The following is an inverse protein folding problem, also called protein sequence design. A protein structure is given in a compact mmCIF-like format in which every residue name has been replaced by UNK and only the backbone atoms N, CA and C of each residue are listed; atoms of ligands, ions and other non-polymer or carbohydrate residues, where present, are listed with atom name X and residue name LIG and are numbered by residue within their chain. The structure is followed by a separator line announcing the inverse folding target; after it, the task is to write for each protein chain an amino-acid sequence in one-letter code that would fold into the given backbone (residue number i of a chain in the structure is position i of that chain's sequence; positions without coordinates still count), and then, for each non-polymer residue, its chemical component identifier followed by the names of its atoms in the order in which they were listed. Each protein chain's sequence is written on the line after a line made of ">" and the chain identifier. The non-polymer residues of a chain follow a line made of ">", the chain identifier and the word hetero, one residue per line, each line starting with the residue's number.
data_IF_418619362878
#
_entry.id   IF_418619362878
#
_cell.length_a   1.000
_cell.length_b   1.000
_cell.length_c   1.000
_cell.angle_alpha   90.00
_cell.angle_beta   90.00
_cell.angle_gamma   90.00
#
_symmetry.space_group_name_H-M   'P 1'
#
loop_
_entity.id
_entity.type
_entity.pdbx_description
1 polymer ?
#
# COMPACT_ATOMS: atom_id res chain seq x y z
N UNK A 1 17.24 7.25 5.38
CA UNK A 1 17.19 5.66 4.94
C UNK A 1 18.05 4.64 4.86
N UNK A 2 17.83 3.83 6.45
CA UNK A 2 18.55 2.89 7.04
C UNK A 2 18.55 1.75 6.70
N UNK A 3 19.18 0.71 6.34
CA UNK A 3 19.00 -0.84 6.16
C UNK A 3 18.36 -1.50 4.47
N UNK A 4 17.27 -1.33 4.50
CA UNK A 4 16.64 -2.17 3.08
C UNK A 4 17.24 -1.42 1.76
N UNK A 5 16.47 -0.08 1.69
CA UNK A 5 16.39 0.50 0.65
C UNK A 5 17.84 1.26 0.44
N UNK A 6 18.80 1.24 1.21
CA UNK A 6 19.86 1.36 0.47
C UNK A 6 20.95 0.18 0.23
N UNK A 7 20.73 -0.87 0.85
CA UNK A 7 21.31 -2.43 0.22
C UNK A 7 20.63 -2.60 -1.10
N UNK A 8 19.27 -2.36 -1.57
CA UNK A 8 18.78 -2.43 -2.52
C UNK A 8 19.24 -1.64 -3.59
N UNK A 9 19.49 -0.29 -3.18
CA UNK A 9 20.02 0.94 -4.72
C UNK A 9 21.17 0.70 -4.51
N UNK A 10 21.82 0.41 -3.52
CA UNK A 10 23.66 0.36 -3.65
C UNK A 10 24.39 -0.42 -4.89
N UNK A 11 23.77 -1.32 -5.05
CA UNK A 11 24.46 -2.26 -6.22
C UNK A 11 24.05 -1.41 -7.76
N UNK A 12 22.94 -1.07 -7.67
CA UNK A 12 22.17 -0.11 -8.79
C UNK A 12 23.05 1.50 -9.26
N UNK A 13 23.14 2.17 -7.66
CA UNK A 13 24.34 3.24 -8.16
C UNK A 13 25.21 2.50 -8.29
N UNK A 14 26.41 1.39 -7.67
CA UNK A 14 27.68 1.01 -8.07
C UNK A 14 27.88 0.94 -9.96
N UNK A 15 26.90 0.18 -10.69
CA UNK A 15 26.56 -0.23 -11.67
C UNK A 15 26.66 1.34 -12.30
N UNK A 16 25.95 2.27 -12.03
CA UNK A 16 25.89 3.53 -12.55
C UNK A 16 27.05 4.36 -12.74
N UNK A 17 27.86 4.24 -11.79
CA UNK A 17 28.98 4.73 -11.72
C UNK A 17 30.39 4.14 -12.04
N UNK A 18 30.28 2.85 -12.16
CA UNK A 18 31.79 2.01 -12.73
C UNK A 18 31.29 1.85 -13.84
N UNK A 19 29.88 1.44 -14.44
CA UNK A 19 29.60 1.17 -16.06
C UNK A 19 28.91 2.22 -16.77
N UNK A 20 28.99 2.25 -18.04
CA UNK A 20 28.73 3.07 -19.32
C UNK A 20 27.70 2.56 -20.53
N UNK A 21 26.73 3.31 -20.78
CA UNK A 21 26.20 2.85 -21.48
C UNK A 21 25.55 1.43 -21.92
N UNK A 22 26.26 0.58 -22.67
CA UNK A 22 25.57 -1.18 -22.78
C UNK A 22 25.76 -1.71 -21.97
N UNK A 23 27.30 -1.59 -20.88
CA UNK A 23 27.73 -1.76 -20.25
C UNK A 23 27.06 -2.01 -18.85
N UNK A 24 26.03 -1.18 -18.75
CA UNK A 24 24.99 -0.48 -17.56
C UNK A 24 23.99 -2.17 -17.88
N UNK A 25 23.60 -2.31 -16.20
CA UNK A 25 22.54 -3.53 -16.54
C UNK A 25 20.72 -2.61 -16.72
N UNK A 26 20.17 -3.12 -17.60
CA UNK A 26 18.95 -2.57 -18.07
C UNK A 26 18.27 -2.36 -16.87
N UNK A 27 18.16 -2.81 -15.52
CA UNK A 27 17.62 -2.09 -14.62
C UNK A 27 18.37 -0.72 -14.18
N UNK A 28 19.80 -0.63 -13.93
CA UNK A 28 20.18 0.75 -13.96
C UNK A 28 19.94 1.69 -15.14
N UNK A 29 20.04 1.10 -16.14
CA UNK A 29 19.22 2.44 -17.32
C UNK A 29 18.21 3.15 -16.91
N UNK A 30 17.40 1.81 -16.85
CA UNK A 30 15.98 1.99 -16.56
C UNK A 30 15.50 2.91 -15.15
N UNK A 31 16.18 2.84 -14.46
CA UNK A 31 15.83 3.80 -13.03
C UNK A 31 16.88 4.82 -13.27
N UNK A 32 17.74 5.40 -13.76
CA UNK A 32 18.49 6.34 -14.12
C UNK A 32 17.43 7.09 -15.41
N UNK A 33 17.07 6.82 -15.95
CA UNK A 33 16.02 7.27 -17.13
C UNK A 33 15.52 8.55 -17.03
N UNK A 34 14.74 8.80 -15.99
CA UNK A 34 14.18 9.81 -15.37
C UNK A 34 13.97 9.41 -13.90
N UNK A 35 13.38 11.00 -13.43
CA UNK A 35 12.44 10.68 -12.00
C UNK A 35 11.44 9.75 -12.10
N UNK A 36 10.37 10.22 -12.88
CA UNK A 36 9.00 9.21 -13.25
C UNK A 36 9.82 7.91 -12.96
N UNK A 37 10.67 7.10 -13.97
CA UNK A 37 11.06 5.58 -13.64
C UNK A 37 11.98 5.46 -11.97
N UNK A 38 12.28 6.21 -11.70
CA UNK A 38 13.24 6.20 -10.85
C UNK A 38 11.92 6.09 -9.57
N UNK A 39 11.10 6.82 -9.55
CA UNK A 39 9.94 6.89 -8.34
C UNK A 39 8.89 5.45 -8.80
N UNK A 40 8.86 4.88 -9.92
CA UNK A 40 8.14 3.98 -10.11
C UNK A 40 8.69 2.74 -9.72
N UNK A 41 10.28 2.56 -10.18
CA UNK A 41 10.92 1.88 -8.86
C UNK A 41 11.24 1.37 -7.62
N UNK A 42 10.95 2.89 -6.76
CA UNK A 42 10.65 3.10 -5.27
C UNK A 42 9.58 2.15 -4.98
N UNK A 43 8.95 3.06 -5.90
CA UNK A 43 7.21 2.17 -5.46
C UNK A 43 6.69 0.89 -5.58
N UNK A 44 7.73 0.24 -6.74
CA UNK A 44 7.87 -1.24 -7.27
C UNK A 44 8.30 -1.88 -5.69
N UNK A 45 9.39 -1.84 -5.43
CA UNK A 45 10.14 -2.13 -4.96
C UNK A 45 9.65 -2.01 -3.15
N UNK A 46 9.11 -0.92 -2.70
CA UNK A 46 9.09 -0.63 -1.35
C UNK A 46 7.13 0.14 -1.24
N UNK A 47 6.61 0.71 -2.32
CA UNK A 47 5.30 1.13 -2.06
C UNK A 47 3.87 0.39 -1.77
N UNK A 48 4.24 -0.95 -2.63
CA UNK A 48 3.17 -1.53 -2.78
C UNK A 48 3.29 -2.05 -1.53
N UNK A 49 4.24 -2.92 -1.14
CA UNK A 49 4.10 -3.87 0.74
C UNK A 49 3.91 -3.06 1.64
N UNK A 50 4.23 -1.52 2.08
CA UNK A 50 4.01 -0.85 3.33
C UNK A 50 3.10 -0.14 3.09
N UNK A 51 2.26 0.17 2.23
CA UNK A 51 0.86 0.68 1.90
C UNK A 51 -0.34 0.14 2.10
N UNK A 52 -0.11 -1.05 1.44
CA UNK A 52 -0.93 -1.93 1.55
C UNK A 52 -1.05 -2.66 3.35
N UNK A 53 -0.12 -3.02 3.71
CA UNK A 53 -0.21 -3.47 5.28
C UNK A 53 -0.16 -2.62 5.96
N UNK A 54 0.02 -1.36 5.91
CA UNK A 54 -0.41 -0.07 6.47
C UNK A 54 -2.17 0.00 6.53
N UNK A 55 -2.39 -0.37 5.17
CA UNK A 55 -3.97 -0.20 5.22
C UNK A 55 -4.70 -1.47 5.92
N UNK A 56 -4.08 -2.80 5.91
CA UNK A 56 -4.40 -3.67 6.64
C UNK A 56 -4.61 -3.46 8.08
N UNK A 57 -3.69 -3.21 8.71
CA UNK A 57 -3.64 -2.70 10.15
C UNK A 57 -4.52 -1.82 10.44
N UNK A 58 -5.01 -0.61 9.83
CA UNK A 58 -5.41 0.21 9.70
C UNK A 58 -7.30 -0.24 9.99
N UNK A 59 -7.17 -1.22 8.55
CA UNK A 59 -8.35 -1.41 8.61
C UNK A 59 -9.26 -2.45 9.54
N UNK A 60 -8.53 -2.66 10.19
CA UNK A 60 -8.76 -3.99 11.62
C UNK A 60 -9.13 -3.08 12.77
N UNK A 61 -8.48 -2.52 12.65
CA UNK A 61 -8.01 -1.19 14.26
C UNK A 61 -9.66 -0.20 13.73
N UNK A 62 -9.97 -0.24 12.81
CA UNK A 62 -11.33 1.03 12.20
C UNK A 62 -12.53 0.30 13.14
N UNK A 63 -13.37 1.11 13.96
CA UNK A 63 -14.26 0.61 14.30
C UNK A 63 -15.36 1.96 14.49
N UNK A 64 -16.62 2.19 14.42
CA UNK A 64 -17.43 2.71 14.43
C UNK A 64 -17.43 3.28 15.60
N UNK A 65 -17.22 4.86 15.33
CA UNK A 65 -17.27 5.61 16.93
C UNK A 65 -18.44 6.85 16.54
N UNK A 66 -18.71 7.46 15.59
CA UNK A 66 -19.58 8.28 15.16
C UNK A 66 -20.53 7.49 14.50
N UNK A 67 -21.11 8.44 13.30
CA UNK A 67 -22.50 8.21 12.80
C UNK A 67 -21.51 6.97 11.30
N UNK A 68 -22.48 6.30 10.85
CA UNK A 68 -22.18 5.12 10.17
C UNK A 68 -21.54 5.82 8.73
N UNK A 69 -22.36 6.82 8.09
CA UNK A 69 -21.48 7.29 7.25
C UNK A 69 -20.03 7.76 6.82
N UNK A 70 -19.81 8.47 8.60
CA UNK A 70 -18.54 8.59 8.67
C UNK A 70 -17.35 7.48 8.46
N UNK A 71 -17.87 6.52 9.12
CA UNK A 71 -16.96 4.96 9.35
C UNK A 71 -17.32 4.21 8.03
N UNK A 72 -18.40 4.76 6.84
CA UNK A 72 -17.87 4.02 5.29
C UNK A 72 -17.15 4.88 4.59
N UNK A 73 -16.92 6.20 5.04
CA UNK A 73 -16.12 6.97 4.60
C UNK A 73 -14.63 6.69 4.66
N UNK A 74 -14.70 6.43 5.82
CA UNK A 74 -13.07 6.05 6.56
C UNK A 74 -12.63 4.96 6.05
N UNK A 75 -13.48 4.03 5.71
CA UNK A 75 -13.06 2.32 5.92
C UNK A 75 -13.07 2.26 4.15
N UNK A 76 -13.54 2.94 3.10
CA UNK A 76 -13.25 3.34 1.82
C UNK A 76 -12.14 3.86 1.72
N UNK A 77 -11.58 4.91 2.63
CA UNK A 77 -9.97 5.37 2.03
C UNK A 77 -9.33 4.32 2.29
N UNK A 78 -9.46 3.81 3.84
CA UNK A 78 -8.42 2.89 4.17
C UNK A 78 -8.50 1.99 3.09
N UNK A 79 -9.49 0.91 2.80
CA UNK A 79 -9.23 0.32 1.76
C UNK A 79 -9.12 0.14 0.22
N UNK A 80 -8.87 1.67 -0.06
CA UNK A 80 -8.92 1.75 -1.92
C UNK A 80 -7.84 1.61 -2.35
N UNK A 81 -6.21 0.97 -1.39
CA UNK A 81 -5.17 0.61 -1.84
C UNK A 81 -5.37 -0.92 -1.66
N UNK A 82 -6.05 -1.45 -1.34
CA UNK A 82 -6.41 -2.92 -1.07
C UNK A 82 -6.92 -3.59 -2.38
N UNK A 83 -6.46 -4.64 -3.17
CA UNK A 83 -6.70 -5.21 -3.90
C UNK A 83 -7.82 -6.31 -4.03
N UNK A 84 -8.43 -6.26 -2.50
CA UNK A 84 -9.33 -7.26 -1.96
C UNK A 84 -10.70 -7.18 -2.75
N UNK A 85 -11.14 -8.22 -2.80
CA UNK A 85 -12.79 -8.56 -3.32
C UNK A 85 -13.46 -8.67 -2.65
N UNK A 86 -15.08 -8.06 -3.12
CA UNK A 86 -16.15 -7.45 -2.10
C UNK A 86 -16.67 -8.27 -0.63
N UNK A 87 -16.54 -9.75 -0.84
CA UNK A 87 -16.74 -10.45 0.20
C UNK A 87 -16.15 -10.24 1.46
N UNK A 88 -14.68 -10.46 1.88
CA UNK A 88 -13.26 -9.89 2.79
C UNK A 88 -13.42 -8.36 2.97
N UNK A 89 -13.73 -7.37 2.37
CA UNK A 89 -13.96 -6.16 2.06
C UNK A 89 -15.27 -6.14 3.46
N UNK A 90 -16.50 -6.50 3.05
CA UNK A 90 -17.59 -6.60 3.45
C UNK A 90 -17.94 -7.22 4.76
N UNK A 91 -16.97 -8.14 5.08
CA UNK A 91 -16.64 -8.98 6.42
C UNK A 91 -16.37 -8.16 7.31
N UNK A 92 -15.03 -7.46 7.20
CA UNK A 92 -14.37 -6.80 7.83
C UNK A 92 -14.86 -4.97 7.85
N UNK A 93 -15.63 -4.68 7.70
CA UNK A 93 -16.30 -3.36 7.19
C UNK A 93 -17.59 -3.77 8.45
N UNK A 94 -18.69 -5.10 8.18
CA UNK A 94 -19.63 -5.47 9.12
C UNK A 94 -19.17 -5.45 10.63
N UNK A 95 -17.47 -6.34 10.90
CA UNK A 95 -16.66 -6.63 12.04
C UNK A 95 -16.98 -5.03 12.83
N UNK A 96 -16.78 -4.26 12.07
CA UNK A 96 -16.09 -3.15 12.70
C UNK A 96 -17.35 -1.52 13.08
N UNK A 97 -18.13 -2.53 12.34
CA UNK A 97 -19.72 -1.54 12.82
C UNK A 97 -19.90 -1.71 14.37
N UNK A 98 -21.18 -0.66 15.07
CA UNK A 98 -21.54 -1.10 16.61
C UNK A 98 -22.30 -2.31 16.31
N UNK A 99 -22.65 -2.37 18.11
CA UNK A 99 -23.29 -3.67 17.94
C UNK A 99 -25.01 -3.50 17.45
N UNK A 100 -25.47 -2.58 18.04
CA UNK A 100 -26.82 -2.03 17.88
C UNK A 100 -26.64 -1.65 16.22
N UNK A 101 -26.23 -1.04 15.37
CA UNK A 101 -25.69 -0.98 13.74
C UNK A 101 -26.01 -3.13 13.03
N UNK A 102 -25.36 -3.65 13.96
CA UNK A 102 -25.21 -4.82 13.39
C UNK A 102 -26.41 -5.64 13.61
N UNK A 103 -27.21 -5.41 15.12
CA UNK A 103 -28.43 -5.87 15.33
C UNK A 103 -29.50 -5.47 14.11
N UNK A 104 -29.44 -4.13 13.95
CA UNK A 104 -30.31 -3.22 13.42
C UNK A 104 -30.46 -3.94 11.40
N UNK A 105 -28.95 -4.71 11.19
CA UNK A 105 -29.01 -4.26 9.95
C UNK A 105 -29.23 -6.73 9.78
N UNK A 106 -29.37 -6.88 11.22
CA UNK A 106 -29.42 -8.69 11.15
C UNK A 106 -30.89 -8.63 11.47
N UNK A 107 -31.85 -7.71 11.94
CA UNK A 107 -32.80 -7.95 11.82
C UNK A 107 -33.79 -7.55 11.40
N UNK A 108 -33.47 -7.12 9.86
CA UNK A 108 -34.32 -6.61 8.83
C UNK A 108 -34.57 -8.08 7.69
#
# INVERSE_FOLDING_TARGET
>A
MTGTALAWFEPIMRDYLNNTGDDQDDETKEIFTDYEKFEKAIKKTFGSTDEVRTAIIHMDQLKQKGSASDYAARFRQVTSVLDWEDEPLMSAFFKGLKEEIKDELSNR
#
